data_IF_964690681523
#
_entry.id   IF_964690681523
#
_cell.length_a   1.000
_cell.length_b   1.000
_cell.length_c   1.000
_cell.angle_alpha   90.00
_cell.angle_beta   90.00
_cell.angle_gamma   90.00
#
_symmetry.space_group_name_H-M   'P 1'
#
loop_
_entity.id
_entity.type
_entity.pdbx_description
1 polymer ?
#
# COMPACT_ATOMS: atom_id res chain seq x y z
N UNK A 1 -0.32 -9.58 -8.35
CA UNK A 1 -0.12 -8.34 -8.95
C UNK A 1 -2.46 -7.63 -9.40
N UNK A 2 -2.17 -7.65 -10.26
CA UNK A 2 -3.61 -7.68 -11.10
C UNK A 2 -4.43 -7.86 -9.83
N UNK A 3 -4.66 -9.01 -9.44
CA UNK A 3 -6.24 -9.03 -8.70
C UNK A 3 -5.93 -8.11 -7.24
N UNK A 4 -5.00 -7.19 -6.88
CA UNK A 4 -4.57 -6.83 -5.43
C UNK A 4 -4.69 -5.48 -6.25
N UNK A 5 -4.40 -4.99 -7.80
CA UNK A 5 -4.88 -3.40 -7.79
C UNK A 5 -6.43 -3.37 -8.17
N UNK A 6 -6.82 -4.79 -8.71
CA UNK A 6 -8.67 -4.62 -8.85
C UNK A 6 -9.16 -4.49 -7.77
N UNK A 7 -8.77 -5.01 -6.44
CA UNK A 7 -9.42 -4.65 -5.04
C UNK A 7 -9.18 -2.97 -4.62
N UNK A 8 -8.12 -2.51 -4.90
CA UNK A 8 -7.80 -1.01 -4.80
C UNK A 8 -8.92 -0.39 -5.91
N UNK A 9 -9.24 -0.73 -7.08
CA UNK A 9 -9.83 0.20 -7.60
C UNK A 9 -11.39 -0.20 -7.30
N UNK A 10 -11.55 -1.56 -7.25
CA UNK A 10 -13.15 -1.91 -6.31
C UNK A 10 -13.81 -1.14 -5.50
N UNK A 11 -12.15 -1.16 -4.58
CA UNK A 11 -12.90 -0.36 -3.06
C UNK A 11 -12.87 1.32 -3.04
N UNK A 12 -12.21 1.91 -4.57
CA UNK A 12 -12.19 2.99 -4.48
C UNK A 12 -13.83 3.90 -5.27
N UNK A 13 -14.29 2.10 -6.28
CA UNK A 13 -15.28 2.51 -6.57
C UNK A 13 -17.18 2.55 -5.30
N UNK A 14 -16.93 1.22 -5.05
CA UNK A 14 -18.18 1.35 -4.25
C UNK A 14 -17.88 2.15 -2.54
N UNK A 15 -17.13 2.80 -2.70
CA UNK A 15 -16.93 4.00 -1.23
C UNK A 15 -15.80 3.32 -0.18
N UNK A 16 -15.19 1.95 -0.43
CA UNK A 16 -14.50 1.36 0.65
C UNK A 16 -13.04 2.94 0.72
N UNK A 17 -12.96 3.84 0.84
CA UNK A 17 -12.22 5.32 1.00
C UNK A 17 -12.26 5.91 1.39
N UNK A 18 -13.34 6.25 3.05
CA UNK A 18 -13.96 6.28 3.59
C UNK A 18 -12.81 7.05 5.16
N UNK A 19 -12.23 8.52 5.05
CA UNK A 19 -11.61 8.86 5.46
C UNK A 19 -11.49 8.38 7.33
N UNK A 20 -10.63 8.24 7.99
CA UNK A 20 -10.64 7.71 9.47
C UNK A 20 -11.33 6.06 9.91
N UNK A 21 -12.22 5.64 8.20
CA UNK A 21 -12.76 3.97 8.88
C UNK A 21 -12.38 3.36 7.95
N UNK A 22 -12.27 3.57 7.12
CA UNK A 22 -11.78 1.81 5.93
C UNK A 22 -10.76 2.62 4.72
N UNK A 23 -10.38 3.83 4.69
CA UNK A 23 -9.17 4.25 4.25
C UNK A 23 -8.38 3.12 4.25
N UNK A 24 -8.06 2.66 3.19
CA UNK A 24 -6.23 2.47 3.43
C UNK A 24 -4.89 2.77 2.55
N UNK A 25 -4.14 2.66 2.86
CA UNK A 25 -2.76 3.69 2.40
C UNK A 25 -2.45 3.88 0.95
N UNK A 26 -3.19 2.77 0.23
CA UNK A 26 -2.95 2.42 -1.23
C UNK A 26 -3.93 3.08 -1.68
N UNK A 27 -5.41 3.20 -1.26
CA UNK A 27 -6.83 4.52 -1.46
C UNK A 27 -6.46 5.61 -1.07
N UNK A 28 -5.57 6.12 -0.21
CA UNK A 28 -5.70 7.38 -0.16
C UNK A 28 -4.17 7.80 -0.85
N UNK A 29 -2.78 7.19 -1.33
CA UNK A 29 -2.15 7.50 -2.14
C UNK A 29 -2.93 7.98 -3.59
N UNK A 30 -3.91 6.85 -4.16
CA UNK A 30 -4.57 6.98 -5.32
C UNK A 30 -5.48 8.20 -5.20
N UNK A 31 -6.08 8.62 -3.99
CA UNK A 31 -6.91 9.62 -4.30
C UNK A 31 -6.25 11.17 -4.03
N UNK A 32 -5.13 11.54 -3.28
CA UNK A 32 -4.48 12.45 -2.99
C UNK A 32 -3.61 12.66 -4.42
N UNK A 33 -3.20 11.90 -5.67
CA UNK A 33 -2.61 11.46 -6.59
C UNK A 33 -3.76 12.18 -7.17
N UNK A 34 -5.64 11.74 -7.65
CA UNK A 34 -6.37 12.27 -8.51
C UNK A 34 -6.36 13.56 -7.94
N UNK A 35 -6.42 14.14 -6.81
CA UNK A 35 -6.84 15.28 -6.22
C UNK A 35 -5.61 16.42 -7.01
N UNK A 36 -4.91 16.26 -7.21
CA UNK A 36 -3.35 16.81 -7.53
C UNK A 36 -2.89 17.47 -6.13
N UNK A 37 -2.96 16.57 -5.11
CA UNK A 37 -1.98 17.02 -4.02
C UNK A 37 -0.90 15.89 -4.36
N UNK A 38 0.22 15.96 -4.91
CA UNK A 38 1.19 14.99 -5.68
C UNK A 38 2.24 15.18 -3.89
N UNK A 39 2.21 16.18 -2.99
CA UNK A 39 3.27 16.18 -1.76
C UNK A 39 2.93 15.34 -0.91
N UNK A 40 1.83 15.22 -0.63
CA UNK A 40 1.23 14.17 0.24
C UNK A 40 0.94 12.59 -0.20
N UNK A 41 0.62 12.65 -1.72
CA UNK A 41 0.69 10.92 -2.67
C UNK A 41 2.29 10.44 -2.61
N UNK A 42 3.24 11.58 -2.47
CA UNK A 42 4.70 11.23 -2.31
C UNK A 42 4.77 10.93 -1.34
N UNK A 43 4.78 11.86 -0.22
CA UNK A 43 5.37 11.21 1.21
C UNK A 43 4.13 9.84 1.80
N UNK A 44 2.98 9.23 1.43
CA UNK A 44 2.16 8.49 1.19
C UNK A 44 3.29 6.91 0.56
N UNK A 45 3.42 7.29 -0.58
CA UNK A 45 4.16 6.19 -1.36
C UNK A 45 5.57 5.90 -1.10
N UNK A 46 6.18 7.06 -0.57
CA UNK A 46 7.39 6.44 0.00
C UNK A 46 7.62 5.74 1.42
N UNK A 47 6.39 5.81 2.57
CA UNK A 47 5.97 5.54 3.16
C UNK A 47 5.55 3.48 3.01
N UNK A 48 4.88 3.67 2.20
CA UNK A 48 4.41 2.62 1.79
C UNK A 48 5.46 1.56 1.28
N UNK A 49 6.62 2.44 0.20
CA UNK A 49 7.25 1.52 -0.24
C UNK A 49 8.22 0.81 1.16
N UNK A 50 8.55 2.07 1.97
CA UNK A 50 9.33 1.60 3.01
C UNK A 50 9.05 0.63 3.87
N UNK A 51 7.55 0.67 4.19
CA UNK A 51 7.04 -0.86 5.04
C UNK A 51 6.65 -1.96 4.17
N UNK A 52 6.46 -1.80 2.68
CA UNK A 52 6.21 -2.97 2.17
C UNK A 52 7.66 -3.41 1.58
N UNK A 53 8.93 -2.84 1.68
CA UNK A 53 10.33 -3.49 1.73
C UNK A 53 11.12 -4.20 3.31
N UNK A 54 10.66 -3.53 4.29
CA UNK A 54 10.94 -3.78 5.82
C UNK A 54 10.25 -4.98 6.03
N UNK A 55 8.76 -5.11 5.64
CA UNK A 55 8.16 -6.41 5.85
C UNK A 55 8.81 -7.26 4.83
N UNK A 56 8.92 -7.46 3.67
CA UNK A 56 9.52 -8.24 2.39
C UNK A 56 11.09 -8.61 3.30
N UNK A 57 11.91 -7.54 3.34
CA UNK A 57 13.08 -8.33 3.89
C UNK A 57 13.15 -9.02 5.48
N UNK A 58 12.15 -8.69 6.01
CA UNK A 58 12.35 -9.38 7.46
C UNK A 58 11.72 -10.86 7.32
N UNK A 59 10.51 -10.94 6.11
CA UNK A 59 10.20 -12.00 5.86
C UNK A 59 11.44 -13.51 4.95
N UNK A 60 12.20 -11.94 4.14
CA UNK A 60 13.21 -13.04 3.85
C UNK A 60 14.43 -13.71 4.64
N UNK A 61 14.74 -12.38 5.41
CA UNK A 61 15.75 -12.71 6.54
C UNK A 61 15.00 -13.89 7.73
N UNK A 62 14.03 -14.09 8.08
CA UNK A 62 13.51 -15.09 9.10
C UNK A 62 13.33 -16.70 7.97
N UNK A 63 12.88 -16.50 6.38
CA UNK A 63 12.72 -17.41 5.35
C UNK A 63 14.51 -18.33 5.19
N UNK A 64 15.43 -17.23 5.16
CA UNK A 64 16.50 -17.90 4.72
C UNK A 64 17.03 -18.62 6.01
N UNK A 65 17.03 -18.06 7.13
CA UNK A 65 17.02 -18.92 8.12
C UNK A 65 16.73 -19.93 8.69
N UNK A 66 15.62 -20.29 8.32
CA UNK A 66 14.88 -21.99 7.83
C UNK A 66 15.09 -23.10 6.55
N UNK A 67 15.87 -22.01 5.58
CA UNK A 67 16.30 -22.73 4.55
C UNK A 67 17.62 -23.94 4.59
N UNK A 68 18.19 -23.22 5.41
CA UNK A 68 19.84 -23.62 5.80
C UNK A 68 20.00 -24.55 7.15
N UNK A 69 18.47 -25.02 7.21
CA UNK A 69 18.28 -26.33 8.29
C UNK A 69 17.50 -27.57 7.57
#
# INVERSE_FOLDING_TARGET
FGAVISEVGASMMVGGNLLHQTRVLTTATVLETGKGNFDIALALSILLLGLTFLVAMALTLLQQRRRTR
#
